data_IF_803563441539
#
_entry.id   IF_803563441539
#
_cell.length_a   1.000
_cell.length_b   1.000
_cell.length_c   1.000
_cell.angle_alpha   90.00
_cell.angle_beta   90.00
_cell.angle_gamma   90.00
#
_symmetry.space_group_name_H-M   'P 1'
#
loop_
_entity.id
_entity.type
_entity.pdbx_description
1 polymer ?
#
# COMPACT_ATOMS: atom_id res chain seq x y z
N UNK A 1 26.14 -16.11 0.34
CA UNK A 1 25.85 -14.49 0.51
C UNK A 1 24.44 -13.94 -0.37
N UNK A 2 23.94 -13.04 0.12
CA UNK A 2 22.93 -12.79 -0.89
C UNK A 2 23.25 -11.32 -2.24
N UNK A 3 24.64 -10.69 -1.50
CA UNK A 3 24.46 -10.21 -2.63
C UNK A 3 25.44 -10.64 -4.07
N UNK A 4 26.18 -11.50 -3.71
CA UNK A 4 26.40 -12.51 -4.85
C UNK A 4 25.71 -13.17 -6.12
N UNK A 5 24.61 -13.44 -5.14
CA UNK A 5 23.20 -13.79 -6.07
C UNK A 5 22.34 -13.03 -6.69
N UNK A 6 22.13 -11.56 -5.95
CA UNK A 6 21.47 -10.46 -6.55
C UNK A 6 21.92 -10.15 -7.84
N UNK A 7 23.87 -9.93 -7.73
CA UNK A 7 24.39 -9.46 -9.11
C UNK A 7 24.71 -9.89 -10.34
N UNK A 8 24.65 -11.37 -9.96
CA UNK A 8 24.81 -12.44 -10.60
C UNK A 8 22.67 -12.46 -11.75
N UNK A 9 21.63 -12.52 -10.67
CA UNK A 9 20.58 -12.58 -10.98
C UNK A 9 19.97 -11.30 -11.83
N UNK A 10 20.28 -10.05 -11.51
CA UNK A 10 20.15 -8.88 -12.10
C UNK A 10 20.69 -8.65 -13.33
N UNK A 11 21.91 -9.07 -13.35
CA UNK A 11 22.76 -8.69 -14.56
C UNK A 11 22.03 -10.34 -15.50
N UNK A 12 22.05 -11.41 -15.38
CA UNK A 12 21.78 -12.18 -16.20
C UNK A 12 20.01 -11.81 -16.72
N UNK A 13 18.87 -11.27 -15.98
CA UNK A 13 17.39 -10.73 -16.63
C UNK A 13 17.59 -9.14 -17.51
N UNK A 14 18.68 -9.07 -17.14
CA UNK A 14 19.22 -7.62 -18.29
C UNK A 14 20.19 -8.02 -19.49
N UNK A 15 19.88 -9.39 -19.72
CA UNK A 15 21.09 -9.75 -20.62
C UNK A 15 22.39 -9.62 -20.99
N UNK A 16 23.02 -8.96 -19.83
CA UNK A 16 24.39 -8.68 -20.00
C UNK A 16 25.24 -9.17 -19.58
N UNK A 17 26.57 -9.42 -19.64
CA UNK A 17 27.61 -10.52 -19.80
C UNK A 17 28.42 -9.75 -18.22
N UNK A 18 29.56 -10.90 -17.90
CA UNK A 18 30.45 -9.85 -16.63
C UNK A 18 31.24 -8.85 -17.35
N UNK A 19 31.15 -9.04 -18.33
CA UNK A 19 32.56 -8.10 -19.19
C UNK A 19 31.56 -6.77 -19.39
N UNK A 20 29.96 -6.62 -20.23
CA UNK A 20 28.94 -5.83 -20.00
C UNK A 20 29.54 -4.91 -18.53
N UNK A 21 29.67 -5.87 -17.70
CA UNK A 21 29.00 -5.17 -16.23
C UNK A 21 30.03 -4.44 -16.06
N UNK A 22 31.25 -5.36 -16.13
CA UNK A 22 32.98 -4.61 -15.82
C UNK A 22 32.98 -3.43 -16.24
N UNK A 23 32.79 -3.19 -17.39
CA UNK A 23 33.13 -1.88 -18.65
C UNK A 23 31.84 -0.89 -17.96
N UNK A 24 30.86 -1.02 -17.49
CA UNK A 24 29.70 0.03 -16.98
C UNK A 24 30.52 0.70 -15.76
N UNK A 25 31.21 -0.66 -15.11
CA UNK A 25 31.33 -0.27 -13.88
C UNK A 25 32.96 0.52 -13.65
N UNK A 26 33.74 0.66 -15.19
CA UNK A 26 35.14 0.82 -15.31
C UNK A 26 35.95 -0.17 -13.93
N UNK A 27 36.10 -1.23 -14.08
CA UNK A 27 36.68 -2.08 -13.24
C UNK A 27 36.68 -3.44 -13.72
N UNK A 28 37.57 -4.61 -13.75
CA UNK A 28 38.15 -5.73 -13.95
C UNK A 28 36.82 -6.74 -14.23
N UNK A 29 36.79 -7.21 -15.22
CA UNK A 29 35.62 -8.70 -14.96
C UNK A 29 36.15 -9.59 -14.11
N UNK A 30 37.64 -10.00 -13.69
CA UNK A 30 37.62 -11.16 -12.27
C UNK A 30 36.95 -10.09 -11.29
N UNK A 31 37.27 -8.62 -11.28
CA UNK A 31 35.99 -7.91 -9.94
C UNK A 31 34.80 -8.77 -9.75
N UNK A 32 34.03 -8.86 -11.23
CA UNK A 32 32.89 -8.85 -10.85
C UNK A 32 32.56 -10.53 -10.63
N UNK A 33 33.50 -11.31 -11.28
CA UNK A 33 33.61 -12.78 -11.61
C UNK A 33 33.91 -13.10 -9.87
N UNK A 34 34.41 -12.40 -9.16
CA UNK A 34 34.82 -13.09 -7.27
C UNK A 34 33.84 -12.53 -6.52
N UNK A 35 33.18 -11.50 -7.01
CA UNK A 35 31.55 -11.15 -6.48
C UNK A 35 30.72 -12.28 -6.58
N UNK A 36 30.56 -12.37 -7.76
CA UNK A 36 29.83 -13.41 -8.16
C UNK A 36 29.86 -14.46 -7.28
N UNK A 37 31.36 -15.21 -7.32
CA UNK A 37 31.07 -16.45 -6.68
C UNK A 37 31.40 -15.88 -4.96
N UNK A 38 30.94 -15.25 -4.53
CA UNK A 38 31.27 -14.79 -3.10
C UNK A 38 32.55 -14.47 -2.67
N UNK A 39 33.36 -14.34 -3.79
CA UNK A 39 35.42 -14.76 -2.97
C UNK A 39 35.41 -13.38 -2.33
N UNK A 40 34.90 -12.54 -3.12
CA UNK A 40 35.01 -11.20 -2.50
C UNK A 40 33.79 -9.85 -2.38
N UNK A 41 33.65 -8.96 -1.41
CA UNK A 41 32.77 -8.31 -1.90
C UNK A 41 32.86 -7.12 -2.70
N UNK A 42 31.79 -6.27 -3.30
CA UNK A 42 32.11 -5.16 -3.77
C UNK A 42 32.31 -3.79 -2.59
N UNK A 43 33.09 -2.95 -2.68
CA UNK A 43 33.48 -1.65 -2.37
C UNK A 43 31.70 -1.14 -2.11
N UNK A 44 31.58 0.13 -1.13
CA UNK A 44 30.34 0.65 -0.87
C UNK A 44 30.11 1.58 -2.20
N UNK A 45 30.94 2.14 -2.58
CA UNK A 45 31.05 2.59 -4.29
C UNK A 45 30.48 1.89 -5.35
N UNK A 46 31.23 0.71 -5.42
CA UNK A 46 30.55 -0.20 -6.30
C UNK A 46 29.08 -0.73 -6.06
N UNK A 47 29.09 -0.64 -5.02
CA UNK A 47 27.46 -1.41 -4.81
C UNK A 47 26.17 -0.34 -4.79
N UNK A 48 26.43 1.66 -4.45
CA UNK A 48 25.64 2.42 -4.90
C UNK A 48 25.60 2.15 -6.63
N UNK A 49 26.87 2.19 -7.74
CA UNK A 49 26.90 2.10 -8.94
C UNK A 49 26.23 0.75 -9.10
N UNK A 50 26.48 -0.05 -8.75
CA UNK A 50 26.01 -1.50 -9.14
C UNK A 50 24.07 -1.23 -9.15
N UNK A 51 23.28 -0.81 -8.01
CA UNK A 51 22.37 -0.44 -7.85
C UNK A 51 21.72 0.61 -8.80
N UNK A 52 22.31 1.34 -8.92
CA UNK A 52 22.17 2.62 -10.80
C UNK A 52 21.81 1.86 -11.86
N UNK A 53 23.07 0.83 -12.35
CA UNK A 53 22.85 0.11 -13.18
C UNK A 53 21.96 -1.00 -13.67
N UNK A 54 22.30 -1.69 -12.40
CA UNK A 54 20.65 -2.69 -12.61
C UNK A 54 19.84 -2.42 -12.18
N UNK A 55 19.58 -0.89 -11.83
CA UNK A 55 18.51 -0.54 -11.57
C UNK A 55 17.33 -0.56 -10.60
N UNK A 56 18.24 -1.32 -9.53
CA UNK A 56 17.49 -1.34 -8.25
C UNK A 56 17.79 -0.66 -7.15
N UNK A 57 17.01 -0.78 -6.00
CA UNK A 57 17.24 0.26 -4.56
C UNK A 57 18.50 -0.84 -4.14
N UNK A 58 19.59 0.00 -3.73
CA UNK A 58 20.46 -0.37 -2.33
C UNK A 58 20.14 -1.33 -1.64
N UNK A 59 18.79 -1.35 -0.95
CA UNK A 59 18.41 -1.78 -0.15
C UNK A 59 18.16 -3.69 -0.54
N UNK A 60 17.84 -3.49 -1.74
CA UNK A 60 16.96 -4.94 -2.15
C UNK A 60 18.52 -5.38 -2.94
N UNK A 61 19.60 -4.86 -3.33
CA UNK A 61 20.84 -5.81 -3.97
C UNK A 61 21.40 -6.14 -2.39
N UNK A 62 21.50 -6.02 -1.44
CA UNK A 62 22.43 -6.24 -0.47
C UNK A 62 20.94 -7.05 0.66
N UNK A 63 19.60 -6.78 0.80
CA UNK A 63 19.02 -7.78 1.69
C UNK A 63 18.55 -8.68 0.55
N UNK A 64 17.94 -8.68 -0.75
CA UNK A 64 17.58 -9.88 -1.42
C UNK A 64 16.28 -8.84 -1.89
N UNK A 65 16.08 -9.21 -3.57
CA UNK A 65 14.42 -9.22 -3.70
C UNK A 65 13.57 -9.26 -2.91
N UNK A 66 13.65 -10.37 -1.98
CA UNK A 66 12.63 -11.22 -0.89
C UNK A 66 12.54 -10.52 -0.04
N UNK A 67 13.66 -9.23 0.46
CA UNK A 67 13.44 -8.56 1.36
C UNK A 67 11.93 -7.60 1.93
N UNK A 68 11.28 -8.05 2.52
CA UNK A 68 10.11 -7.35 2.94
C UNK A 68 10.48 -5.89 3.61
N UNK A 69 10.23 -4.58 2.94
CA UNK A 69 11.20 -3.47 2.83
C UNK A 69 10.46 -2.96 3.99
N UNK A 70 11.43 -1.87 4.78
CA UNK A 70 10.77 -1.11 5.81
C UNK A 70 11.52 -0.11 6.55
N UNK A 71 10.90 1.32 7.01
CA UNK A 71 9.28 1.02 6.84
C UNK A 71 8.72 0.89 5.65
N UNK A 72 7.20 0.44 5.63
CA UNK A 72 6.35 -0.05 4.59
C UNK A 72 4.86 0.59 4.78
N UNK A 73 5.15 1.73 4.36
CA UNK A 73 3.61 2.09 4.02
C UNK A 73 2.59 1.63 3.37
N UNK A 74 1.19 0.64 3.82
CA UNK A 74 0.29 0.09 3.51
C UNK A 74 -1.07 0.84 3.41
N UNK A 75 -1.32 0.92 2.06
CA UNK A 75 -2.96 1.76 1.78
C UNK A 75 -2.79 3.41 1.46
N UNK A 76 -1.53 3.84 1.72
CA UNK A 76 -1.10 5.30 1.06
C UNK A 76 -1.38 6.24 0.38
N UNK A 77 -2.48 6.66 0.24
CA UNK A 77 -2.32 7.54 -1.18
C UNK A 77 -1.64 8.59 -1.21
N UNK A 78 -0.24 8.63 -1.68
CA UNK A 78 0.39 9.83 -2.06
C UNK A 78 0.03 11.00 -3.20
N UNK A 79 -1.23 10.37 -3.85
CA UNK A 79 -1.59 11.25 -4.73
C UNK A 79 -2.60 12.63 -4.23
N UNK A 80 -1.74 13.92 -4.11
CA UNK A 80 -2.60 14.80 -3.87
C UNK A 80 -2.90 15.57 -5.04
N UNK A 81 -2.94 15.18 -6.15
CA UNK A 81 -3.54 15.72 -7.73
C UNK A 81 -4.97 16.40 -7.64
N UNK A 82 -5.89 15.37 -7.09
CA UNK A 82 -7.12 15.53 -7.25
C UNK A 82 -7.53 16.57 -5.98
N UNK A 83 -6.79 16.53 -4.63
CA UNK A 83 -7.27 17.49 -3.91
C UNK A 83 -6.71 19.12 -4.40
N UNK A 84 -5.91 19.77 -4.66
CA UNK A 84 -5.12 20.06 -5.56
C UNK A 84 -6.24 20.72 -6.78
N UNK A 85 -6.31 20.17 -7.24
CA UNK A 85 -7.31 20.58 -8.66
C UNK A 85 -8.77 20.74 -7.83
N UNK A 86 -9.62 20.15 -6.78
CA UNK A 86 -11.12 20.63 -6.14
C UNK A 86 -10.60 22.11 -5.68
N UNK A 87 -9.36 22.48 -4.58
CA UNK A 87 -9.26 23.50 -3.86
C UNK A 87 -9.28 24.61 -4.89
N UNK A 88 -8.68 24.50 -6.15
CA UNK A 88 -8.27 25.57 -7.12
C UNK A 88 -9.58 26.12 -7.80
N UNK A 89 -10.11 24.57 -8.40
CA UNK A 89 -11.94 24.44 -8.71
C UNK A 89 -12.97 25.54 -7.78
N UNK A 90 -12.63 25.05 -6.64
CA UNK A 90 -13.30 25.83 -5.06
C UNK A 90 -13.15 26.89 -5.49
N UNK A 91 -11.84 27.56 -5.38
CA UNK A 91 -11.35 28.77 -5.35
C UNK A 91 -11.64 29.77 -6.74
N UNK A 92 -11.50 29.22 -7.91
CA UNK A 92 -12.35 29.70 -9.13
C UNK A 92 -13.58 30.26 -8.49
N UNK A 93 -14.94 29.08 -8.51
CA UNK A 93 -15.91 29.24 -8.25
C UNK A 93 -16.56 30.22 -7.18
N UNK A 94 -15.66 30.47 -5.89
CA UNK A 94 -15.75 31.29 -5.17
C UNK A 94 -16.02 32.73 -5.64
N UNK A 95 -14.16 32.89 -6.18
CA UNK A 95 -13.93 34.20 -6.58
C UNK A 95 -15.15 34.82 -8.34
N UNK A 96 -15.24 33.66 -8.69
CA UNK A 96 -16.81 34.50 -10.09
C UNK A 96 -17.82 34.67 -9.68
N UNK A 97 -18.59 34.30 -8.29
CA UNK A 97 -19.27 33.98 -7.52
C UNK A 97 -19.19 35.74 -6.70
N UNK A 98 -18.09 36.37 -6.14
CA UNK A 98 -17.82 37.31 -5.75
C UNK A 98 -18.04 38.41 -6.43
N UNK A 99 -17.01 38.48 -7.75
CA UNK A 99 -17.15 39.34 -8.91
C UNK A 99 -18.57 39.72 -9.29
N UNK A 100 -19.59 38.58 -9.36
CA UNK A 100 -20.79 39.15 -10.26
C UNK A 100 -21.84 39.49 -8.78
N UNK A 101 -22.67 40.81 -9.28
CA UNK A 101 -23.70 40.91 -8.60
C UNK A 101 -24.93 39.80 -8.49
N UNK A 102 -25.29 39.82 -7.18
CA UNK A 102 -26.18 38.44 -6.46
C UNK A 102 -26.82 38.50 -7.57
N UNK A 103 -27.67 37.26 -8.35
CA UNK A 103 -28.14 37.15 -9.29
C UNK A 103 -28.88 35.56 -9.09
N UNK A 104 -30.05 35.41 -9.44
CA UNK A 104 -30.59 34.31 -9.05
C UNK A 104 -29.35 33.11 -9.62
N UNK A 105 -29.44 33.54 -10.69
CA UNK A 105 -28.31 32.22 -12.02
C UNK A 105 -26.89 32.02 -10.86
N UNK A 106 -26.02 33.05 -10.19
CA UNK A 106 -25.09 32.83 -9.46
C UNK A 106 -25.72 32.23 -8.07
N UNK A 107 -26.41 32.50 -7.28
CA UNK A 107 -27.38 31.20 -6.22
C UNK A 107 -26.95 30.43 -6.56
N UNK A 108 -27.94 29.97 -7.88
CA UNK A 108 -28.19 28.57 -8.25
C UNK A 108 -26.95 27.56 -8.90
N UNK A 109 -26.20 28.43 -9.67
CA UNK A 109 -24.90 28.07 -9.59
C UNK A 109 -24.05 27.49 -8.77
N UNK A 110 -23.76 28.01 -7.50
CA UNK A 110 -23.10 28.23 -6.31
C UNK A 110 -24.01 26.80 -5.56
N UNK A 111 -25.22 26.93 -5.11
CA UNK A 111 -26.04 25.24 -5.31
C UNK A 111 -25.60 24.11 -5.84
N UNK A 112 -25.47 24.10 -7.07
CA UNK A 112 -25.27 23.06 -8.07
C UNK A 112 -23.50 22.65 -7.79
N UNK A 113 -22.54 23.75 -7.51
CA UNK A 113 -21.83 23.38 -7.45
C UNK A 113 -21.61 23.00 -6.04
N UNK A 114 -22.04 23.11 -4.94
CA UNK A 114 -22.17 22.58 -3.11
C UNK A 114 -22.49 20.75 -3.44
N UNK A 115 -23.77 20.90 -4.11
CA UNK A 115 -24.67 19.54 -4.42
C UNK A 115 -23.43 18.83 -5.11
N UNK A 116 -22.68 18.91 -6.29
CA UNK A 116 -21.79 18.49 -7.13
C UNK A 116 -20.69 18.10 -6.05
N UNK A 117 -20.20 18.89 -5.27
CA UNK A 117 -18.97 18.86 -4.38
C UNK A 117 -19.62 17.71 -3.33
N UNK A 118 -20.58 17.79 -2.43
CA UNK A 118 -20.90 16.59 -1.74
C UNK A 118 -20.94 15.38 -2.55
N UNK A 119 -21.77 15.40 -3.82
CA UNK A 119 -21.68 13.76 -4.68
C UNK A 119 -20.40 13.29 -4.52
N UNK A 120 -19.79 14.36 -5.42
CA UNK A 120 -18.26 13.85 -5.81
C UNK A 120 -17.41 13.41 -4.36
N UNK A 121 -17.88 14.33 -3.28
CA UNK A 121 -16.71 13.42 -1.52
C UNK A 121 -17.21 12.46 -1.85
N UNK A 122 -18.90 12.26 -1.65
CA UNK A 122 -19.72 10.65 -2.02
C UNK A 122 -18.98 9.63 -2.65
N UNK A 123 -18.68 9.73 -3.77
CA UNK A 123 -18.43 9.13 -4.38
C UNK A 123 -16.48 8.51 -4.26
N UNK A 124 -16.31 8.97 -3.20
CA UNK A 124 -14.35 9.21 -3.76
C UNK A 124 -14.31 8.27 -1.90
N UNK A 125 -13.02 7.61 -1.95
CA UNK A 125 -13.12 7.27 -0.79
C UNK A 125 -11.82 7.65 -0.26
N UNK A 126 -12.15 8.55 1.15
CA UNK A 126 -11.12 9.46 1.30
C UNK A 126 -10.56 8.92 2.66
N UNK A 127 -11.24 7.46 3.10
CA UNK A 127 -10.52 7.05 4.09
C UNK A 127 -8.83 6.50 3.78
N UNK A 128 -8.97 6.20 2.53
CA UNK A 128 -7.50 5.74 1.68
C UNK A 128 -6.54 7.01 2.05
N UNK A 129 -6.67 8.52 2.20
CA UNK A 129 -5.52 9.23 2.79
C UNK A 129 -5.07 9.33 4.16
N UNK A 130 -6.25 8.56 4.70
CA UNK A 130 -5.68 8.81 6.31
C UNK A 130 -5.68 7.71 7.39
N UNK A 131 -6.18 6.19 6.61
CA UNK A 131 -6.58 4.82 7.25
C UNK A 131 -5.43 4.43 6.56
N UNK A 132 -4.49 4.62 6.76
CA UNK A 132 -3.06 3.55 6.42
C UNK A 132 -2.41 3.35 7.59
N UNK A 133 -1.18 1.90 7.51
CA UNK A 133 -0.89 1.79 8.54
C UNK A 133 0.55 1.90 7.80
N UNK A 134 1.80 2.12 8.91
CA UNK A 134 2.86 1.91 8.34
C UNK A 134 3.84 0.90 9.29
N UNK A 135 4.34 -0.15 8.82
CA UNK A 135 5.10 -0.83 9.44
C UNK A 135 6.61 -0.75 9.73
N UNK A 136 6.62 -0.87 11.14
CA UNK A 136 8.48 -0.23 11.65
C UNK A 136 8.88 -1.31 11.45
N UNK A 137 10.71 -1.38 12.26
CA UNK A 137 11.44 -2.19 12.50
C UNK A 137 10.74 -3.10 13.99
N UNK A 138 10.01 -2.17 15.11
CA UNK A 138 9.75 -2.12 16.37
C UNK A 138 8.50 -2.37 16.65
N UNK A 139 7.19 -2.35 15.61
CA UNK A 139 5.70 -2.52 15.50
C UNK A 139 5.39 -1.76 14.66
N UNK A 140 4.29 -1.52 14.48
CA UNK A 140 2.88 -1.02 13.48
C UNK A 140 2.47 0.74 14.28
N UNK A 141 2.34 1.68 13.02
CA UNK A 141 1.90 2.76 13.57
C UNK A 141 0.61 2.74 12.60
N UNK A 142 -1.03 2.74 13.07
CA UNK A 142 -2.05 2.74 13.51
C UNK A 142 -2.39 4.14 13.37
N UNK A 143 -3.56 4.48 12.69
CA UNK A 143 -4.61 5.87 12.68
C UNK A 143 -5.53 5.57 13.20
N UNK A 144 -5.38 6.71 14.99
CA UNK A 144 -6.55 6.27 15.98
C UNK A 144 -7.03 8.16 16.02
N UNK A 145 -7.62 8.66 15.01
CA UNK A 145 -7.66 9.91 14.83
C UNK A 145 -9.48 9.81 14.97
N UNK A 146 -9.82 11.22 14.26
CA UNK A 146 -11.40 11.60 14.91
C UNK A 146 -12.09 10.96 13.80
N UNK A 147 -13.43 10.12 14.10
CA UNK A 147 -14.27 9.79 13.65
C UNK A 147 -15.08 10.53 11.87
N UNK A 148 -14.45 11.81 12.09
CA UNK A 148 -14.80 13.02 11.44
C UNK A 148 -13.94 12.98 10.01
N UNK A 149 -14.72 12.29 9.18
CA UNK A 149 -13.78 11.98 7.45
C UNK A 149 -13.24 13.27 7.48
N UNK A 150 -13.52 14.56 6.94
CA UNK A 150 -13.36 15.23 6.80
C UNK A 150 -11.70 15.92 7.67
N UNK A 151 -11.93 16.19 8.64
CA UNK A 151 -11.02 16.68 9.49
C UNK A 151 -9.69 15.59 9.31
N UNK A 152 -10.20 14.39 9.74
CA UNK A 152 -8.96 13.25 9.43
C UNK A 152 -8.37 13.37 8.05
N UNK A 153 -9.16 13.86 7.04
CA UNK A 153 -8.39 13.95 5.93
C UNK A 153 -7.31 15.31 5.68
N UNK A 154 -7.98 16.58 6.09
CA UNK A 154 -7.19 17.56 5.89
C UNK A 154 -5.91 17.47 7.30
N UNK A 155 -5.97 16.75 8.39
CA UNK A 155 -4.98 16.63 9.24
C UNK A 155 -3.88 15.92 8.72
N UNK A 156 -4.39 14.53 7.99
CA UNK A 156 -3.28 13.89 7.02
C UNK A 156 -2.48 14.79 6.11
N UNK A 157 -3.25 15.56 4.89
CA UNK A 157 -2.56 16.62 4.24
C UNK A 157 -1.47 16.76 4.72
N UNK A 158 -1.82 18.08 5.78
CA UNK A 158 -0.99 18.96 6.54
C UNK A 158 0.02 18.12 7.86
N UNK A 159 0.15 16.91 7.34
CA UNK A 159 1.07 15.96 8.20
C UNK A 159 0.93 15.61 9.45
N UNK A 160 -0.43 16.16 10.24
CA UNK A 160 -0.56 15.89 11.38
C UNK A 160 -1.39 15.03 11.79
N UNK A 161 -1.58 13.69 10.93
CA UNK A 161 -1.98 12.76 11.13
C UNK A 161 -2.24 12.12 12.93
N UNK A 162 -3.30 11.85 13.94
CA UNK A 162 -3.12 11.52 15.03
C UNK A 162 -2.96 9.90 14.73
N UNK A 163 -1.54 8.74 15.64
CA UNK A 163 -1.03 7.76 15.48
C UNK A 163 -1.12 7.15 16.25
N UNK A 164 -1.03 5.99 16.78
CA UNK A 164 -0.53 4.79 17.85
C UNK A 164 0.28 3.80 17.10
N UNK A 165 1.65 3.84 18.08
CA UNK A 165 2.45 3.04 17.95
C UNK A 165 2.56 2.18 18.42
N UNK A 166 1.83 0.50 17.79
CA UNK A 166 1.62 -0.72 18.42
C UNK A 166 2.91 -1.50 18.31
N UNK A 167 3.87 -1.71 19.54
CA UNK A 167 4.47 -2.68 19.54
C UNK A 167 4.86 -4.30 19.26
N UNK A 168 5.68 -4.85 18.35
CA UNK A 168 4.86 -6.44 18.27
C UNK A 168 4.93 -7.05 19.21
N UNK A 169 5.59 -6.71 20.56
CA UNK A 169 5.61 -7.39 21.74
C UNK A 169 4.21 -7.70 22.27
N UNK A 170 3.31 -6.23 21.86
CA UNK A 170 2.02 -6.25 22.43
C UNK A 170 1.17 -6.89 21.80
N UNK A 171 1.34 -7.41 20.70
CA UNK A 171 0.29 -7.99 19.82
C UNK A 171 0.29 -9.27 20.31
N UNK A 172 -0.95 -10.35 20.13
CA UNK A 172 -0.94 -11.73 20.56
C UNK A 172 -1.41 -12.10 19.45
N UNK A 173 -1.74 -11.79 18.39
CA UNK A 173 -2.47 -12.52 16.98
C UNK A 173 -3.01 -11.43 16.09
N UNK A 174 -3.07 -11.75 15.24
CA UNK A 174 -3.27 -11.42 13.73
C UNK A 174 -4.56 -12.29 13.21
N UNK A 175 -5.67 -11.67 12.61
CA UNK A 175 -6.53 -12.29 12.10
C UNK A 175 -7.05 -11.82 10.00
N UNK A 176 -6.55 -12.46 9.31
CA UNK A 176 -7.72 -11.62 7.87
C UNK A 176 -9.09 -11.92 7.97
N UNK A 177 -9.45 -10.86 7.72
CA UNK A 177 -11.01 -10.44 8.23
C UNK A 177 -11.35 -10.12 6.23
N UNK A 178 -11.73 -11.08 5.99
CA UNK A 178 -12.71 -10.74 4.77
C UNK A 178 -14.29 -10.65 4.91
N UNK A 179 -15.20 -9.26 4.49
CA UNK A 179 -16.56 -9.29 4.69
C UNK A 179 -17.20 -10.23 3.22
N UNK A 180 -17.53 -11.66 3.34
CA UNK A 180 -17.59 -11.96 2.79
C UNK A 180 -19.53 -12.45 2.20
N UNK A 181 -20.33 -11.60 3.18
CA UNK A 181 -21.55 -11.86 3.08
C UNK A 181 -22.27 -11.75 2.25
N UNK A 182 -21.73 -11.54 0.84
CA UNK A 182 -22.40 -11.80 -0.12
C UNK A 182 -23.70 -11.05 -0.87
N UNK A 183 -24.30 -11.41 -1.73
CA UNK A 183 -25.88 -11.33 -1.92
C UNK A 183 -26.63 -12.20 -1.51
N UNK A 184 -27.48 -11.82 -0.73
CA UNK A 184 -28.57 -12.82 -0.03
C UNK A 184 -30.01 -12.93 -1.12
N UNK A 185 -29.89 -14.19 -2.24
CA UNK A 185 -31.37 -14.21 -2.92
C UNK A 185 -32.88 -13.86 -2.16
N UNK A 186 -32.93 -14.37 -0.83
CA UNK A 186 -34.33 -14.14 -0.23
C UNK A 186 -34.57 -12.54 0.23
N UNK A 187 -33.37 -11.76 0.71
CA UNK A 187 -33.71 -10.88 0.88
C UNK A 187 -33.46 -9.61 -0.48
N UNK A 188 -33.00 -9.81 -1.12
CA UNK A 188 -31.99 -8.94 -2.45
C UNK A 188 -30.82 -7.84 -1.51
N UNK A 189 -30.36 -8.55 -0.42
CA UNK A 189 -29.29 -7.77 -0.07
C UNK A 189 -27.94 -8.42 -0.19
N UNK A 190 -27.37 -7.49 -1.34
CA UNK A 190 -26.07 -7.81 -1.72
C UNK A 190 -25.21 -6.87 -2.33
N UNK A 191 -23.66 -6.95 -2.15
CA UNK A 191 -22.68 -5.94 -2.99
C UNK A 191 -22.09 -6.70 -3.89
N UNK A 192 -22.98 -6.79 -5.19
CA UNK A 192 -22.30 -7.19 -6.60
C UNK A 192 -21.33 -6.85 -6.68
N UNK A 193 -19.57 -7.50 -6.09
CA UNK A 193 -18.50 -6.85 -7.18
C UNK A 193 -18.39 -7.21 -8.52
N UNK A 194 -18.36 -6.56 -8.67
CA UNK A 194 -17.53 -6.72 -10.58
C UNK A 194 -16.33 -5.93 -10.95
N UNK A 195 -15.26 -6.56 -10.64
CA UNK A 195 -14.15 -6.06 -11.63
C UNK A 195 -14.22 -4.49 -12.52
N UNK A 196 -13.86 -3.54 -11.70
CA UNK A 196 -13.64 -2.47 -12.21
C UNK A 196 -14.85 -1.86 -12.15
N UNK A 197 -15.79 -1.75 -11.21
CA UNK A 197 -17.07 -1.29 -10.89
C UNK A 197 -16.57 -0.35 -9.84
N UNK A 198 -16.98 0.72 -9.96
CA UNK A 198 -16.98 2.00 -8.47
C UNK A 198 -18.06 1.14 -7.41
N UNK A 199 -17.68 -0.02 -6.80
CA UNK A 199 -18.76 -0.21 -5.76
C UNK A 199 -18.89 0.93 -4.60
N UNK A 200 -20.14 1.31 -4.97
CA UNK A 200 -20.67 2.14 -3.60
C UNK A 200 -20.77 0.77 -2.30
N UNK A 201 -20.10 0.69 -1.37
CA UNK A 201 -20.41 -0.18 -0.65
C UNK A 201 -18.97 -1.71 -0.89
N UNK A 202 -18.08 -1.37 -0.63
CA UNK A 202 -16.84 -2.44 -0.68
C UNK A 202 -16.92 -3.06 0.29
N UNK A 203 -16.69 -4.81 0.47
CA UNK A 203 -16.53 -5.75 1.41
C UNK A 203 -14.84 -5.32 1.78
N UNK A 204 -15.56 -4.91 3.12
CA UNK A 204 -13.90 -4.67 3.97
C UNK A 204 -13.05 -5.66 4.39
N UNK A 205 -12.06 -5.75 3.45
CA UNK A 205 -10.98 -6.75 3.81
C UNK A 205 -9.92 -5.71 4.49
N UNK A 206 -9.31 -6.72 6.10
CA UNK A 206 -8.59 -5.92 6.96
C UNK A 206 -7.90 -7.17 7.68
N UNK A 207 -6.84 -6.57 8.33
CA UNK A 207 -6.12 -7.52 9.38
C UNK A 207 -6.55 -7.18 10.66
N UNK A 208 -6.90 -7.33 11.48
CA UNK A 208 -7.68 -7.37 12.86
C UNK A 208 -6.65 -7.82 13.68
N UNK A 209 -5.66 -6.92 14.07
CA UNK A 209 -4.49 -7.00 15.54
C UNK A 209 -5.26 -7.30 16.65
N UNK A 210 -5.02 -8.24 17.74
CA UNK A 210 -5.79 -8.17 18.70
C UNK A 210 -4.09 -7.84 19.81
N UNK A 211 -4.50 -6.98 20.69
CA UNK A 211 -3.04 -6.79 21.98
C UNK A 211 -3.67 -7.84 22.69
N UNK A 212 -2.39 -8.28 23.73
CA UNK A 212 -2.95 -8.48 25.16
C UNK A 212 -3.47 -7.69 26.16
N UNK A 213 -3.90 -6.83 25.94
CA UNK A 213 -4.98 -6.20 26.60
C UNK A 213 -6.27 -6.12 25.84
N UNK A 214 -6.43 -7.19 24.84
CA UNK A 214 -8.17 -7.13 24.27
C UNK A 214 -8.28 -6.06 23.73
N UNK A 215 -7.08 -4.73 23.35
CA UNK A 215 -7.26 -4.08 22.18
C UNK A 215 -7.65 -4.93 20.51
N UNK A 216 -8.60 -4.40 19.97
CA UNK A 216 -8.71 -4.93 18.80
C UNK A 216 -8.67 -3.79 17.83
N UNK A 217 -7.59 -3.33 17.02
CA UNK A 217 -7.30 -2.66 15.60
C UNK A 217 -7.50 -2.89 14.40
N UNK A 218 -8.24 -2.50 13.15
CA UNK A 218 -8.70 -2.54 11.92
C UNK A 218 -7.58 -2.09 10.86
N UNK A 219 -6.65 -3.30 10.56
CA UNK A 219 -5.76 -2.10 9.52
C UNK A 219 -6.67 -2.73 7.78
N UNK A 220 -6.82 -1.55 7.11
CA UNK A 220 -7.61 -1.33 6.32
C UNK A 220 -6.55 -2.71 5.10
N UNK A 221 -6.96 -3.68 4.92
CA UNK A 221 -6.40 -4.05 3.35
C UNK A 221 -6.91 -4.21 1.43
N UNK A 222 -7.77 -2.94 1.65
CA UNK A 222 -8.75 -2.99 0.54
C UNK A 222 -7.41 -2.76 -0.82
N UNK A 223 -6.22 -2.22 -0.33
CA UNK A 223 -4.68 -2.28 -1.42
C UNK A 223 -5.08 -3.21 -2.33
N UNK A 224 -4.92 -4.67 -1.97
CA UNK A 224 -4.71 -5.98 -2.16
C UNK A 224 -5.80 -6.38 -3.70
N UNK A 225 -6.42 -5.92 -3.49
CA UNK A 225 -7.75 -5.61 -4.54
C UNK A 225 -7.31 -5.31 -5.83
N UNK A 226 -5.99 -4.61 -5.74
CA UNK A 226 -5.02 -3.61 -6.88
C UNK A 226 -3.64 -4.87 -6.92
N UNK A 227 -3.99 -5.93 -8.10
CA UNK A 227 -2.81 -6.92 -8.40
C UNK A 227 -1.26 -5.85 -8.80
N UNK A 228 -1.30 -4.57 -9.35
CA UNK A 228 -0.29 -3.91 -9.82
C UNK A 228 0.43 -3.26 -8.70
N UNK A 229 -0.32 -3.45 -7.46
CA UNK A 229 0.00 -2.18 -6.06
C UNK A 229 1.68 -3.17 -5.31
N UNK A 230 2.54 -2.52 -4.88
CA UNK A 230 3.31 -3.01 -4.13
C UNK A 230 2.92 -3.43 -2.56
N UNK A 231 1.76 -3.28 -2.49
CA UNK A 231 1.25 -3.13 -1.51
C UNK A 231 0.86 -5.20 -1.47
N UNK A 232 -0.01 -5.35 -2.94
CA UNK A 232 -0.14 -6.86 -3.29
C UNK A 232 1.19 -7.36 -3.34
N UNK A 233 2.37 -7.03 -4.17
CA UNK A 233 3.70 -7.74 -4.30
C UNK A 233 4.13 -7.83 -2.96
N UNK A 234 4.17 -7.45 -1.63
CA UNK A 234 4.82 -7.19 -0.87
C UNK A 234 4.03 -8.27 0.56
N UNK A 235 2.68 -8.53 0.32
CA UNK A 235 1.81 -9.05 1.08
C UNK A 235 2.44 -10.11 1.76
N UNK A 236 2.76 -10.76 0.88
CA UNK A 236 3.36 -12.61 1.63
C UNK A 236 4.20 -11.96 2.48
N UNK A 237 5.42 -11.52 1.70
CA UNK A 237 6.74 -11.34 2.75
C UNK A 237 6.37 -10.54 3.83
N UNK A 238 5.27 -9.51 3.96
CA UNK A 238 4.49 -8.72 5.12
C UNK A 238 4.31 -9.84 6.30
N UNK A 239 3.47 -10.72 5.61
CA UNK A 239 3.22 -11.95 6.57
C UNK A 239 4.31 -12.29 6.94
N UNK A 240 4.85 -13.16 6.53
CA UNK A 240 5.98 -14.02 6.66
C UNK A 240 6.96 -13.00 7.52
N UNK A 241 6.74 -11.84 7.43
CA UNK A 241 7.84 -10.72 8.60
C UNK A 241 7.20 -10.78 9.74
N UNK A 242 5.87 -10.83 10.06
CA UNK A 242 5.04 -10.60 11.41
C UNK A 242 5.02 -12.20 11.83
N UNK A 243 4.94 -13.11 11.38
CA UNK A 243 5.72 -14.48 11.75
C UNK A 243 6.67 -14.73 12.22
N UNK A 244 7.47 -14.08 12.00
CA UNK A 244 9.45 -13.66 12.30
C UNK A 244 9.06 -13.01 13.62
N UNK A 245 8.06 -12.31 13.88
CA UNK A 245 8.14 -11.53 15.37
C UNK A 245 7.57 -12.46 16.47
N UNK A 246 7.22 -13.54 16.12
CA UNK A 246 6.58 -14.40 17.00
C UNK A 246 4.99 -14.50 16.73
N UNK A 247 4.41 -13.48 15.58
CA UNK A 247 2.96 -12.95 16.01
C UNK A 247 1.82 -14.61 14.96
N UNK A 248 1.05 -14.34 15.85
CA UNK A 248 0.00 -15.68 14.84
C UNK A 248 -1.11 -15.02 13.84
N UNK A 249 -0.72 -15.59 13.18
CA UNK A 249 -1.74 -15.41 11.59
C UNK A 249 -2.89 -16.00 11.50
N UNK A 250 -4.15 -16.02 11.74
CA UNK A 250 -5.07 -16.56 11.69
C UNK A 250 -5.92 -15.79 10.15
N UNK A 251 -5.57 -16.86 8.93
CA UNK A 251 -6.08 -17.18 7.67
C UNK A 251 -7.00 -17.93 7.67
N UNK A 252 -7.86 -17.97 8.15
CA UNK A 252 -8.96 -18.54 7.69
C UNK A 252 -9.89 -18.96 6.71
N UNK A 253 -9.90 -17.50 5.73
CA UNK A 253 -10.29 -17.54 4.61
C UNK A 253 -8.76 -18.01 2.95
N UNK A 254 -7.49 -18.72 3.72
CA UNK A 254 -6.98 -19.00 2.85
C UNK A 254 -6.12 -17.79 1.39
N UNK A 255 -6.52 -16.81 2.23
CA UNK A 255 -6.14 -15.71 1.21
C UNK A 255 -4.30 -15.36 1.15
N UNK A 256 -3.14 -16.02 2.07
CA UNK A 256 -2.28 -16.64 1.93
C UNK A 256 -1.66 -17.14 0.72
N UNK A 257 -2.06 -18.40 0.72
CA UNK A 257 -2.40 -19.23 0.14
C UNK A 257 -3.05 -18.70 -1.65
N UNK A 258 -3.70 -18.00 -1.95
CA UNK A 258 -4.67 -17.22 -2.77
C UNK A 258 -3.41 -16.31 -3.68
N UNK A 259 -3.31 -16.04 -2.88
CA UNK A 259 -2.05 -14.46 -3.46
C UNK A 259 -1.08 -15.11 -3.99
N UNK A 260 -0.64 -15.92 -3.18
CA UNK A 260 1.54 -16.90 -3.57
C UNK A 260 1.20 -18.00 -4.68
N UNK A 261 -0.44 -18.20 -5.17
CA UNK A 261 -0.21 -19.26 -6.02
C UNK A 261 -1.29 -18.38 -7.48
N UNK A 262 -0.91 -16.77 -7.46
CA UNK A 262 -1.47 -16.37 -8.34
C UNK A 262 -2.89 -16.43 -8.41
N UNK A 263 -3.72 -17.34 -8.00
CA UNK A 263 -5.19 -17.04 -7.77
C UNK A 263 -6.15 -15.66 -7.35
N UNK A 264 -7.41 -15.97 -7.77
CA UNK A 264 -8.55 -14.72 -7.31
C UNK A 264 -8.85 -14.82 -5.86
N UNK A 265 -8.08 -14.03 -5.27
CA UNK A 265 -8.17 -13.51 -4.40
C UNK A 265 -9.58 -13.92 -3.78
N UNK A 266 -10.75 -13.02 -4.42
CA UNK A 266 -12.13 -13.69 -3.90
C UNK A 266 -12.55 -14.54 -3.99
N UNK A 267 -12.45 -14.92 -5.18
CA UNK A 267 -12.48 -16.24 -5.18
C UNK A 267 -12.09 -17.80 -4.87
N UNK A 268 -11.18 -17.52 -4.01
CA UNK A 268 -10.58 -18.46 -2.70
C UNK A 268 -11.24 -17.80 -1.81
N UNK A 269 -11.33 -16.26 -1.54
CA UNK A 269 -12.50 -16.00 0.42
C UNK A 269 -13.88 -16.91 -0.18
N UNK A 270 -14.48 -16.57 -1.02
CA UNK A 270 -16.00 -16.90 -1.38
C UNK A 270 -15.83 -18.81 -1.30
N UNK A 271 -14.47 -19.58 -1.73
CA UNK A 271 -14.65 -20.77 -1.95
C UNK A 271 -14.72 -21.68 -0.60
N UNK A 272 -13.51 -21.04 0.31
CA UNK A 272 -13.46 -21.70 1.92
C UNK A 272 -15.22 -21.51 2.41
N UNK A 273 -16.22 -21.19 2.28
CA UNK A 273 -17.23 -21.38 2.92
C UNK A 273 -18.13 -22.92 4.01
#
# INVERSE_FOLDING_TARGET
>A
MIINQQIKFYRTEQKMSQDMLAEKLNISRQSISKWERGESLPSIDNLVRLGEILGIPLDELVKGKESFPIPFSFGQNTTKVFFVIFVLITTLVCFVTYTMKPHLIVVLLAFGYCYGMVSLIGFRNFKDYYDFFIIWNQGIEVYVGTNLKLTATILSFIGKRKTKQIPYASIESMKIYFNNKGYDPATQEGLNYRRRQTVVGRETFSLILTTEYLENYTLNLDRLFYPQSDEYKYFSAMMAYFEKQGIEIDDAYGILAAITDEYDMIEAAYRKQ
#
